data_IF_312497111299
#
_entry.id   IF_312497111299
#
_cell.length_a   1.000
_cell.length_b   1.000
_cell.length_c   1.000
_cell.angle_alpha   90.00
_cell.angle_beta   90.00
_cell.angle_gamma   90.00
#
_symmetry.space_group_name_H-M   'P 1'
#
loop_
_entity.id
_entity.type
_entity.pdbx_description
1 polymer ?
#
# COMPACT_ATOMS: atom_id res chain seq x y z
N UNK A 1 -15.98 8.15 -8.80
CA UNK A 1 -14.62 8.57 -8.33
C UNK A 1 -13.65 7.29 -8.26
N UNK A 2 -12.08 7.24 -8.87
CA UNK A 2 -11.71 6.43 -8.36
C UNK A 2 -10.71 6.84 -7.10
N UNK A 3 -10.94 5.85 -6.28
CA UNK A 3 -10.02 5.90 -4.60
C UNK A 3 -9.10 4.47 -4.71
N UNK A 4 -7.73 4.93 -4.45
CA UNK A 4 -6.55 4.15 -4.18
C UNK A 4 -6.46 4.00 -2.76
N UNK A 5 -6.28 2.27 -2.53
CA UNK A 5 -5.67 2.64 -1.04
C UNK A 5 -4.81 1.87 -0.72
N UNK A 6 -3.49 2.38 -0.19
CA UNK A 6 -2.24 1.54 -0.53
C UNK A 6 -2.27 0.89 1.04
N UNK A 7 -2.48 -0.61 1.08
CA UNK A 7 -2.35 -1.56 2.39
C UNK A 7 -0.62 -1.97 2.34
N UNK A 8 0.33 -1.35 2.16
CA UNK A 8 1.59 -1.79 2.79
C UNK A 8 1.62 -1.97 4.42
N UNK A 9 0.79 -1.32 4.90
CA UNK A 9 1.16 -1.70 6.27
C UNK A 9 -0.08 -2.89 6.80
N UNK A 10 -0.93 -3.10 6.09
CA UNK A 10 -1.54 -3.92 5.98
C UNK A 10 -0.61 -5.59 5.97
N UNK A 11 0.41 -5.29 5.04
CA UNK A 11 1.67 -6.93 4.61
C UNK A 11 2.68 -7.07 5.22
N UNK A 12 2.85 -5.89 6.44
CA UNK A 12 4.29 -6.28 7.36
C UNK A 12 3.87 -6.79 8.94
N UNK A 13 4.86 -6.81 9.39
CA UNK A 13 4.35 -7.66 11.17
C UNK A 13 3.68 -6.96 11.80
N UNK A 14 3.21 -6.25 11.12
CA UNK A 14 1.91 -4.93 12.20
C UNK A 14 0.51 -5.53 11.12
N UNK A 15 0.59 -6.70 10.62
CA UNK A 15 -0.70 -6.74 9.90
C UNK A 15 -1.86 -7.48 11.13
N UNK A 16 -1.45 -7.74 11.68
CA UNK A 16 -1.90 -9.05 13.39
C UNK A 16 -1.83 -7.71 14.24
N UNK A 17 -1.35 -7.10 14.22
CA UNK A 17 -1.04 -5.82 15.31
C UNK A 17 -2.21 -4.30 15.03
N UNK A 18 -2.39 -2.91 15.78
CA UNK A 18 -2.97 -2.15 15.47
C UNK A 18 -3.10 -1.74 13.71
N UNK A 19 -1.49 -1.29 13.46
CA UNK A 19 -1.64 -0.59 12.27
C UNK A 19 -2.54 -1.70 10.99
N UNK A 20 -1.89 -2.65 11.10
CA UNK A 20 -2.96 -3.85 9.77
C UNK A 20 -3.81 -3.94 9.95
N UNK A 21 -4.22 -4.53 10.87
CA UNK A 21 -5.63 -4.53 11.58
C UNK A 21 -6.89 -3.20 11.16
N UNK A 22 -6.36 -2.39 11.74
CA UNK A 22 -7.05 -1.07 10.91
C UNK A 22 -7.34 -1.27 10.08
N UNK A 23 -6.33 -0.95 9.26
CA UNK A 23 -5.91 -0.97 8.01
C UNK A 23 -7.02 -1.93 6.96
N UNK A 24 -6.88 -2.98 7.18
CA UNK A 24 -7.96 -3.97 6.49
C UNK A 24 -8.96 -4.23 6.94
N UNK A 25 -9.50 -3.29 7.95
CA UNK A 25 -11.00 -3.40 8.53
C UNK A 25 -11.83 -1.61 7.86
N UNK A 26 -10.85 -0.78 8.14
CA UNK A 26 -11.05 0.58 7.64
C UNK A 26 -11.06 0.23 5.62
N UNK A 27 -10.56 -0.64 5.27
CA UNK A 27 -10.55 -0.73 3.66
C UNK A 27 -11.96 -1.58 3.58
N UNK A 28 -11.72 -2.66 4.43
CA UNK A 28 -13.26 -3.31 3.71
C UNK A 28 -15.06 -2.70 4.03
N UNK A 29 -14.69 -1.80 5.14
CA UNK A 29 -15.82 -0.85 5.49
C UNK A 29 -15.73 0.19 4.12
N UNK A 30 -14.91 1.10 3.94
CA UNK A 30 -14.82 1.60 2.76
C UNK A 30 -15.52 0.98 1.56
N UNK A 31 -14.70 -0.45 1.00
CA UNK A 31 -15.27 -1.50 -0.12
C UNK A 31 -17.03 -1.41 0.02
N UNK A 32 -17.34 -2.30 1.01
CA UNK A 32 -18.93 -2.06 1.03
C UNK A 32 -19.61 -0.90 1.38
N UNK A 33 -19.01 0.36 1.55
CA UNK A 33 -19.63 1.41 1.44
C UNK A 33 -19.66 2.29 -0.43
N UNK A 34 -18.67 1.45 -0.95
CA UNK A 34 -18.49 2.63 -2.12
C UNK A 34 -19.46 2.77 -2.84
N UNK A 35 -20.61 2.48 -3.04
CA UNK A 35 -21.37 3.04 -3.63
C UNK A 35 -20.86 3.06 -5.63
N UNK A 36 -21.26 4.05 -6.02
CA UNK A 36 -20.33 4.49 -7.47
C UNK A 36 -18.96 4.32 -7.51
N UNK A 37 -18.26 4.69 -6.41
CA UNK A 37 -16.81 4.50 -6.18
C UNK A 37 -15.83 3.48 -6.90
N UNK A 38 -15.24 3.51 -7.68
CA UNK A 38 -14.15 2.60 -8.15
C UNK A 38 -13.04 2.62 -7.03
N UNK A 39 -13.15 1.41 -6.04
CA UNK A 39 -11.68 0.95 -5.33
C UNK A 39 -10.92 0.50 -6.03
N UNK A 40 -9.58 0.56 -5.58
CA UNK A 40 -8.48 -0.15 -5.89
C UNK A 40 -7.72 -0.43 -4.60
N UNK A 41 -7.22 -1.55 -4.08
CA UNK A 41 -6.23 -1.89 -3.55
C UNK A 41 -4.71 -1.98 -3.46
N UNK A 42 -3.71 -1.47 -3.47
CA UNK A 42 -2.55 -1.60 -3.60
C UNK A 42 -1.54 -1.95 -2.62
N UNK A 43 -0.50 -2.89 -3.28
CA UNK A 43 0.19 -4.15 -2.18
C UNK A 43 1.96 -3.71 -3.18
N UNK A 44 2.65 -4.02 -2.36
CA UNK A 44 3.73 -4.19 -2.66
C UNK A 44 4.20 -5.65 -2.50
N UNK A 45 4.79 -5.91 -3.57
CA UNK A 45 4.88 -7.88 -3.76
C UNK A 45 6.35 -7.95 -2.46
N UNK A 46 6.84 -7.19 -2.57
CA UNK A 46 8.33 -7.31 -1.61
C UNK A 46 7.79 -7.29 -0.38
N UNK A 47 6.47 -7.28 0.18
CA UNK A 47 6.26 -7.43 1.28
C UNK A 47 5.41 -8.78 1.44
N UNK A 48 5.50 -9.39 2.80
CA UNK A 48 4.69 -11.05 2.99
C UNK A 48 2.91 -10.48 2.85
N UNK A 49 2.31 -11.30 3.16
CA UNK A 49 0.59 -11.56 2.96
C UNK A 49 0.03 -10.96 1.85
N UNK A 50 0.68 -11.20 0.46
CA UNK A 50 -0.41 -10.64 -0.25
C UNK A 50 -1.59 -11.68 -0.52
N UNK A 51 -1.13 -12.49 -0.29
CA UNK A 51 -2.22 -13.71 -0.10
C UNK A 51 -3.77 -13.74 1.03
N UNK A 52 -3.01 -13.22 2.33
CA UNK A 52 -3.86 -12.77 3.29
C UNK A 52 -4.77 -11.50 2.90
N UNK A 53 -4.24 -10.28 2.24
CA UNK A 53 -5.31 -9.27 1.89
C UNK A 53 -6.45 -10.00 0.74
N UNK A 54 -5.77 -10.74 -0.19
CA UNK A 54 -6.62 -10.92 -1.38
C UNK A 54 -7.98 -12.23 -0.86
N UNK A 55 -7.49 -12.54 0.27
CA UNK A 55 -8.76 -13.53 1.30
C UNK A 55 -9.46 -13.00 1.58
N UNK A 56 -9.07 -11.47 2.53
CA UNK A 56 -9.81 -10.73 3.27
C UNK A 56 -10.56 -9.98 2.39
N UNK A 57 -10.66 -9.89 0.91
CA UNK A 57 -11.14 -8.68 0.08
C UNK A 57 -12.04 -9.58 -1.11
N UNK A 58 -11.95 -10.71 -1.00
CA UNK A 58 -12.17 -12.06 -2.00
C UNK A 58 -13.39 -11.90 -2.32
N UNK A 59 -15.18 -11.67 -1.21
CA UNK A 59 -16.05 -11.52 -0.99
C UNK A 59 -16.28 -10.07 -1.33
N UNK A 60 -15.55 -9.25 -1.46
CA UNK A 60 -16.39 -7.85 -1.12
C UNK A 60 -15.90 -6.66 -2.80
N UNK A 61 -14.52 -7.29 -3.52
CA UNK A 61 -13.86 -6.75 -4.10
C UNK A 61 -13.45 -7.74 -5.15
N UNK A 62 -13.32 -7.25 -6.23
CA UNK A 62 -12.95 -8.34 -7.66
C UNK A 62 -11.50 -8.34 -7.50
N UNK A 63 -11.04 -9.56 -7.87
CA UNK A 63 -9.54 -9.74 -7.49
C UNK A 63 -8.10 -8.79 -8.41
N UNK A 64 -9.19 -8.36 -9.65
CA UNK A 64 -8.39 -7.72 -10.37
C UNK A 64 -8.14 -5.95 -9.78
N UNK A 65 -8.78 -5.53 -8.73
CA UNK A 65 -9.02 -4.61 -8.33
C UNK A 65 -7.81 -4.45 -6.98
N UNK A 66 -7.33 -5.41 -7.03
CA UNK A 66 -6.24 -5.90 -5.72
C UNK A 66 -5.01 -5.59 -7.17
N UNK A 67 -4.33 -4.59 -6.98
CA UNK A 67 -2.98 -4.45 -7.99
C UNK A 67 -1.36 -4.57 -6.66
N UNK A 68 -0.81 -4.85 -7.40
CA UNK A 68 0.90 -4.84 -6.70
C UNK A 68 1.63 -3.98 -7.87
N UNK A 69 2.96 -3.74 -6.76
CA UNK A 69 3.83 -3.01 -7.72
C UNK A 69 5.27 -3.95 -7.25
N UNK A 70 6.45 -3.33 -7.71
CA UNK A 70 7.62 -4.27 -7.44
C UNK A 70 8.44 -3.51 -7.48
N UNK A 71 9.66 -3.79 -6.14
CA UNK A 71 10.24 -2.02 -6.07
C UNK A 71 11.83 -3.05 -5.90
N UNK A 72 13.42 -2.82 -5.95
CA UNK A 72 14.25 -3.28 -5.61
C UNK A 72 14.16 -4.10 -4.21
N UNK A 73 14.98 -4.88 -3.45
CA UNK A 73 15.03 -5.48 -2.36
C UNK A 73 16.41 -4.58 -1.34
N UNK A 74 16.11 -4.67 0.08
CA UNK A 74 16.79 -4.42 1.15
C UNK A 74 16.90 -3.04 1.19
N UNK A 75 15.94 -2.48 1.47
CA UNK A 75 15.15 -1.01 1.69
C UNK A 75 15.10 -0.76 3.09
N UNK A 76 15.57 -1.42 3.87
CA UNK A 76 16.06 -0.90 5.50
C UNK A 76 16.31 0.50 5.39
N UNK A 77 16.12 1.27 6.62
CA UNK A 77 16.39 2.35 6.92
C UNK A 77 17.45 2.26 7.96
N UNK A 78 17.65 1.28 8.15
CA UNK A 78 19.02 0.83 9.08
C UNK A 78 20.61 1.20 8.82
N UNK A 79 19.93 0.66 7.10
CA UNK A 79 21.24 0.64 6.38
C UNK A 79 21.19 1.83 5.74
N UNK A 80 22.47 2.74 6.28
CA UNK A 80 22.26 3.99 4.99
C UNK A 80 22.58 3.92 3.27
N UNK A 81 23.43 3.15 3.53
CA UNK A 81 23.94 2.60 1.71
C UNK A 81 22.88 2.10 1.00
N UNK A 82 21.63 1.60 1.42
CA UNK A 82 20.30 1.49 1.11
C UNK A 82 19.55 2.66 0.68
N UNK A 83 20.15 4.00 0.91
CA UNK A 83 19.50 4.95 0.70
C UNK A 83 19.14 5.58 -0.56
N UNK A 84 19.71 5.28 -1.90
CA UNK A 84 19.52 5.55 -3.65
C UNK A 84 18.51 4.89 -3.78
N UNK A 85 18.66 3.26 -3.42
CA UNK A 85 17.20 2.05 -3.50
C UNK A 85 16.04 2.51 -3.09
N UNK A 86 16.01 3.34 -1.75
CA UNK A 86 14.95 3.64 -1.02
C UNK A 86 13.97 4.61 -2.03
N UNK A 87 14.91 5.38 -2.57
CA UNK A 87 14.40 6.51 -3.50
C UNK A 87 14.31 6.10 -4.82
N UNK A 88 14.52 5.07 -5.14
CA UNK A 88 14.15 4.37 -6.32
C UNK A 88 12.70 4.17 -6.28
N UNK A 89 12.47 3.53 -5.19
CA UNK A 89 11.51 2.43 -4.60
C UNK A 89 10.24 3.52 -4.36
N UNK A 90 10.30 4.39 -3.69
CA UNK A 90 9.45 5.82 -3.48
C UNK A 90 8.88 6.25 -4.97
N UNK A 91 10.43 6.25 -5.86
CA UNK A 91 9.41 6.94 -7.09
C UNK A 91 8.67 6.14 -7.80
N UNK A 92 8.82 4.36 -7.89
CA UNK A 92 8.47 3.19 -8.24
C UNK A 92 6.90 3.11 -7.56
N UNK A 93 7.17 3.15 -6.62
CA UNK A 93 5.41 3.30 -5.88
C UNK A 93 4.83 4.65 -6.30
N UNK A 94 5.36 5.80 -5.78
CA UNK A 94 4.59 6.90 -6.68
C UNK A 94 4.23 7.15 -8.28
N UNK A 95 4.66 6.55 -8.50
CA UNK A 95 4.61 6.08 -10.47
C UNK A 95 3.37 5.45 -10.45
N UNK A 96 3.75 4.26 -10.24
CA UNK A 96 2.82 3.72 -9.94
C UNK A 96 0.97 4.02 -9.77
N UNK A 97 0.97 4.48 -7.79
CA UNK A 97 0.10 4.79 -7.61
C UNK A 97 -0.70 6.14 -8.83
N UNK A 98 0.13 7.09 -9.06
CA UNK A 98 -0.52 8.08 -10.60
C UNK A 98 -1.21 7.50 -11.74
N UNK A 99 -0.26 6.24 -12.23
CA UNK A 99 -0.48 5.30 -13.33
C UNK A 99 -2.01 4.91 -13.12
N UNK A 100 -2.61 4.98 -12.09
CA UNK A 100 -3.77 4.50 -11.84
C UNK A 100 -5.20 5.63 -11.80
N UNK A 101 -4.35 6.60 -11.95
CA UNK A 101 -5.28 7.50 -12.05
C UNK A 101 -6.44 7.97 -11.35
N UNK A 102 -6.06 7.95 -9.64
CA UNK A 102 -6.69 8.04 -8.32
C UNK A 102 -7.23 9.59 -8.69
N UNK A 103 -8.97 9.52 -8.20
CA UNK A 103 -9.21 11.16 -7.75
C UNK A 103 -8.84 10.77 -5.94
N UNK A 104 -8.65 10.06 -5.35
CA UNK A 104 -8.15 10.08 -3.81
C UNK A 104 -7.14 8.74 -3.76
N UNK A 105 -6.09 9.51 -2.80
CA UNK A 105 -5.51 7.97 -2.67
C UNK A 105 -5.62 8.06 -1.00
N UNK A 106 -5.65 7.15 -0.09
CA UNK A 106 -5.64 6.41 1.52
C UNK A 106 -4.13 5.99 1.63
N UNK A 107 -3.33 6.72 2.02
CA UNK A 107 -2.07 6.11 2.53
C UNK A 107 -2.73 5.24 4.18
N UNK A 108 -2.68 4.36 4.36
CA UNK A 108 -2.88 3.28 5.62
C UNK A 108 -2.12 3.29 6.49
N UNK A 109 -0.75 3.83 6.14
CA UNK A 109 0.36 3.87 7.05
C UNK A 109 1.23 4.62 6.85
N UNK A 110 1.51 5.35 7.60
CA UNK A 110 2.80 6.65 6.91
C UNK A 110 4.27 6.18 7.80
N UNK A 111 4.13 5.34 8.37
CA UNK A 111 5.75 5.62 9.56
C UNK A 111 5.83 3.63 8.94
N UNK A 112 6.03 3.32 8.34
CA UNK A 112 6.89 2.34 7.50
C UNK A 112 8.42 2.12 7.00
N UNK A 113 9.26 1.08 7.39
CA UNK A 113 10.46 1.56 7.37
C UNK A 113 11.85 1.07 8.35
N UNK A 114 10.92 0.44 9.55
CA UNK A 114 12.14 0.51 10.32
C UNK A 114 12.43 -1.26 10.08
N UNK A 115 11.78 -2.08 9.49
CA UNK A 115 11.54 -3.56 8.76
C UNK A 115 12.38 -3.58 7.30
N UNK A 116 12.75 -4.45 7.35
CA UNK A 116 13.54 -4.46 5.89
C UNK A 116 13.06 -4.17 4.14
N UNK A 117 11.92 -4.20 4.26
CA UNK A 117 11.37 -4.15 2.37
C UNK A 117 10.33 -2.82 2.39
N UNK A 118 10.43 -1.85 3.29
CA UNK A 118 9.28 -0.78 3.23
C UNK A 118 9.42 0.68 2.59
N UNK A 119 8.46 1.30 1.64
CA UNK A 119 8.93 2.32 1.18
C UNK A 119 8.38 3.25 1.24
N UNK A 120 8.53 4.52 2.11
CA UNK A 120 7.42 5.65 2.32
C UNK A 120 8.32 6.53 1.49
N UNK A 121 7.38 7.70 1.38
CA UNK A 121 7.15 8.84 0.40
C UNK A 121 6.26 9.96 0.64
N UNK A 122 6.68 10.88 1.08
CA UNK A 122 5.74 11.73 1.54
C UNK A 122 5.62 13.10 0.06
N UNK A 123 6.99 13.17 -0.10
CA UNK A 123 7.22 15.22 -0.66
C UNK A 123 6.75 14.96 -2.04
N UNK A 124 6.39 14.29 -2.80
CA UNK A 124 6.70 14.44 -4.49
C UNK A 124 5.33 14.97 -5.33
N UNK A 125 4.26 14.33 -5.05
CA UNK A 125 2.77 14.70 -5.55
C UNK A 125 1.77 14.88 -4.71
N UNK A 126 1.58 15.08 -3.39
CA UNK A 126 0.35 14.81 -2.88
C UNK A 126 -0.14 15.67 -1.62
N UNK A 127 -0.92 16.57 -1.61
CA UNK A 127 -1.61 17.46 -0.67
C UNK A 127 -2.70 16.22 0.31
N UNK A 128 -3.37 16.66 1.13
CA UNK A 128 -3.70 16.06 2.48
C UNK A 128 -5.22 16.50 2.01
#
# INVERSE_FOLDING_TARGET
>A
MRIVIDLQGAQTESRNRGIGRYSTALTQAIVRNAKEHEIFIVVNLQLPAINDIRLAFKDVLPPERIVAFDVPKNLSWEVPENSSRRKVAELIRENFLVDLNPDLILITSLFEGASNCECDSFDRYWLV
#
